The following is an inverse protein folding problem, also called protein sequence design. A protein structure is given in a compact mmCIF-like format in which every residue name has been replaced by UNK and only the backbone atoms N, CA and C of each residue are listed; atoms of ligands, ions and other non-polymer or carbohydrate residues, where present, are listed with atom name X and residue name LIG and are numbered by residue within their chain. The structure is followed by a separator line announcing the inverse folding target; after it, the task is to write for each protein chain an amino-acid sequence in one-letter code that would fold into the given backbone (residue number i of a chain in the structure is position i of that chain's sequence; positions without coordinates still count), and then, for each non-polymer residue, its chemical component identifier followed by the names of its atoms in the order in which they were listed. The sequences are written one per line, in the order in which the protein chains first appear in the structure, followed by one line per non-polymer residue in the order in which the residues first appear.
data_IF_002757548213
#
_entry.id   IF_002757548213
#
_cell.length_a   1.000
_cell.length_b   1.000
_cell.length_c   1.000
_cell.angle_alpha   90.00
_cell.angle_beta   90.00
_cell.angle_gamma   90.00
#
_symmetry.space_group_name_H-M   'P 1'
#
loop_
_entity.id
_entity.type
_entity.pdbx_description
1 polymer ?
#
# COMPACT_ATOMS: atom_id res chain seq x y z
N UNK A 1 -11.19 0.49 -14.98
CA UNK A 1 -11.97 -0.40 -14.35
C UNK A 1 -11.15 -1.57 -14.03
N UNK A 2 -9.92 -1.57 -14.73
CA UNK A 2 -8.92 -3.09 -14.62
C UNK A 2 -8.36 -3.32 -13.35
N UNK A 3 -7.53 -2.03 -13.08
CA UNK A 3 -7.21 -1.96 -11.67
C UNK A 3 -7.81 -2.62 -10.59
N UNK A 4 -8.84 -1.27 -11.10
CA UNK A 4 -9.73 -1.82 -9.47
C UNK A 4 -10.37 -3.51 -9.34
N UNK A 5 -10.99 -4.02 -10.80
CA UNK A 5 -11.43 -5.11 -10.95
C UNK A 5 -10.47 -5.77 -10.10
N UNK A 6 -9.02 -5.84 -10.34
CA UNK A 6 -7.79 -6.43 -9.58
C UNK A 6 -7.67 -6.15 -8.36
N UNK A 7 -8.27 -4.99 -8.05
CA UNK A 7 -8.25 -4.77 -6.26
C UNK A 7 -9.37 -5.72 -5.24
N UNK A 8 -10.26 -6.32 -6.23
CA UNK A 8 -11.49 -6.59 -5.58
C UNK A 8 -11.02 -7.88 -5.51
N UNK A 9 -10.68 -8.61 -7.01
CA UNK A 9 -10.07 -10.00 -6.89
C UNK A 9 -8.99 -10.60 -6.05
N UNK A 10 -8.35 -9.67 -5.90
CA UNK A 10 -6.91 -9.78 -4.62
C UNK A 10 -7.64 -9.45 -3.47
N UNK A 11 -8.42 -8.22 -3.15
CA UNK A 11 -9.18 -8.76 -1.74
C UNK A 11 -9.96 -10.23 -1.38
N UNK A 12 -10.57 -10.62 -2.69
CA UNK A 12 -10.81 -11.96 -2.19
C UNK A 12 -10.05 -13.21 -2.02
N UNK A 13 -8.68 -12.92 -3.33
CA UNK A 13 -7.82 -13.67 -2.47
C UNK A 13 -6.77 -13.90 -1.25
N UNK A 14 -6.98 -12.04 -0.60
CA UNK A 14 -6.44 -12.22 0.41
C UNK A 14 -7.22 -12.68 1.79
N UNK A 15 -9.04 -12.82 1.20
CA UNK A 15 -9.50 -13.64 2.99
C UNK A 15 -9.58 -14.88 2.63
N UNK A 16 -9.44 -15.34 1.31
CA UNK A 16 -9.63 -16.99 1.25
C UNK A 16 -7.84 -17.72 1.94
N UNK A 17 -6.83 -16.77 1.25
CA UNK A 17 -5.26 -17.29 1.96
C UNK A 17 -4.91 -16.98 2.60
N UNK A 18 -5.12 -15.55 3.31
CA UNK A 18 -4.64 -14.87 4.22
C UNK A 18 -2.85 -14.77 3.94
N UNK A 19 -2.72 -14.48 2.76
CA UNK A 19 -1.36 -13.94 2.08
C UNK A 19 -1.09 -13.04 1.75
N UNK A 20 -0.29 -11.99 2.67
CA UNK A 20 0.40 -10.62 2.33
C UNK A 20 0.77 -10.31 1.09
N UNK A 21 0.43 -11.13 -0.22
CA UNK A 21 0.77 -10.63 -1.44
C UNK A 21 -0.24 -10.11 -2.02
N UNK A 22 -1.26 -10.11 -1.50
CA UNK A 22 -2.18 -9.44 -2.28
C UNK A 22 -2.57 -8.55 -1.34
N UNK A 23 -2.54 -8.58 -0.44
CA UNK A 23 -2.36 -6.68 0.09
C UNK A 23 -1.42 -5.86 -0.27
N UNK A 24 -0.11 -6.60 -1.01
CA UNK A 24 0.51 -5.71 -1.32
C UNK A 24 0.04 -4.84 -2.80
N UNK A 25 -0.62 -6.09 -3.79
CA UNK A 25 -1.45 -5.56 -4.69
C UNK A 25 -2.49 -4.72 -4.63
N UNK A 26 -3.01 -4.92 -3.60
CA UNK A 26 -3.95 -3.70 -3.21
C UNK A 26 -3.47 -2.31 -3.16
N UNK A 27 -2.43 -1.86 -2.04
CA UNK A 27 -1.56 -1.21 -1.98
C UNK A 27 -1.27 -0.55 -3.36
N UNK A 28 -0.30 -1.46 -4.21
CA UNK A 28 0.82 -1.26 -5.54
C UNK A 28 -0.89 -0.22 -6.35
N UNK A 29 -1.97 -0.99 -6.36
CA UNK A 29 -2.83 -0.58 -7.03
C UNK A 29 -3.89 0.92 -6.77
N UNK A 30 -4.45 0.98 -5.48
CA UNK A 30 -4.81 1.88 -5.03
C UNK A 30 -3.77 2.77 -5.17
N UNK A 31 -2.57 3.11 -5.00
CA UNK A 31 -1.89 4.64 -4.71
C UNK A 31 -1.52 4.94 -6.59
N UNK A 32 -1.15 3.69 -7.41
CA UNK A 32 -0.65 4.25 -8.77
C UNK A 32 -1.41 3.87 -10.03
N UNK A 33 -2.54 3.52 -9.71
CA UNK A 33 -3.65 2.63 -11.06
C UNK A 33 -4.92 3.76 -10.56
N UNK A 34 -5.51 3.07 -9.58
CA UNK A 34 -6.82 3.71 -8.85
C UNK A 34 -6.84 5.49 -8.86
N UNK A 35 -5.56 5.46 -7.99
CA UNK A 35 -5.83 7.40 -7.57
C UNK A 35 -5.20 8.17 -9.08
N UNK A 36 -4.43 7.62 -9.61
CA UNK A 36 -3.92 8.33 -10.76
C UNK A 36 -5.19 8.43 -12.23
N UNK A 37 -6.15 7.81 -11.57
CA UNK A 37 -7.58 7.51 -12.62
C UNK A 37 -8.05 8.78 -12.35
N UNK A 38 -8.27 9.71 -10.82
CA UNK A 38 -8.87 11.04 -10.42
C UNK A 38 -8.42 12.27 -10.87
N UNK A 39 -8.96 13.01 -10.97
CA UNK A 39 -7.86 14.37 -10.90
C UNK A 39 -7.90 14.73 -8.98
N UNK A 40 -6.80 15.34 -8.90
CA UNK A 40 -7.13 16.12 -7.65
C UNK A 40 -7.86 16.55 -6.96
N UNK A 41 -8.90 17.91 -8.13
CA UNK A 41 -10.24 18.38 -7.53
C UNK A 41 -10.73 17.18 -7.31
N UNK A 42 -11.36 15.62 -7.74
CA UNK A 42 -12.25 14.90 -7.93
C UNK A 42 -13.58 14.60 -9.04
N UNK A 43 -13.38 16.08 -9.79
CA UNK A 43 -14.24 16.15 -10.67
C UNK A 43 -13.88 16.11 -12.12
N UNK A 44 -12.75 15.33 -12.34
CA UNK A 44 -12.11 14.40 -13.64
C UNK A 44 -11.64 13.39 -13.54
N UNK A 45 -12.19 12.46 -14.78
CA UNK A 45 -11.68 10.91 -14.91
C UNK A 45 -10.27 10.89 -15.83
N UNK A 46 -9.30 10.13 -15.81
CA UNK A 46 -8.85 9.46 -16.71
C UNK A 46 -9.90 7.53 -16.95
N UNK A 47 -10.13 7.42 -18.68
CA UNK A 47 -10.84 6.10 -18.82
C UNK A 47 -9.48 5.29 -18.92
N UNK A 48 -8.11 5.37 -19.63
CA UNK A 48 -7.18 5.04 -19.73
C UNK A 48 -5.73 6.05 -18.92
N UNK A 49 -4.92 5.17 -18.34
CA UNK A 49 -3.81 5.75 -17.56
C UNK A 49 -2.37 5.25 -18.32
N UNK A 50 -2.14 5.76 -19.45
CA UNK A 50 -0.71 4.77 -20.16
C UNK A 50 0.22 5.33 -19.25
N UNK A 51 1.25 4.63 -19.76
CA UNK A 51 2.57 4.75 -18.97
C UNK A 51 3.43 6.03 -19.28
N UNK A 52 3.35 5.67 -20.79
CA UNK A 52 3.69 6.96 -21.86
C UNK A 52 2.61 7.56 -22.57
N UNK A 53 2.53 9.30 -22.57
CA UNK A 53 1.81 9.90 -23.23
C UNK A 53 2.09 11.00 -23.45
N UNK A 54 1.62 11.08 -24.99
CA UNK A 54 1.73 12.89 -25.66
C UNK A 54 0.77 14.04 -24.72
N UNK A 55 -0.12 13.78 -23.71
CA UNK A 55 -1.11 14.49 -23.39
C UNK A 55 -2.10 14.22 -23.49
N UNK A 56 -2.55 13.10 -22.58
CA UNK A 56 -4.02 12.75 -22.25
C UNK A 56 -4.71 13.71 -21.30
N UNK A 57 -5.55 13.98 -21.68
CA UNK A 57 -6.49 14.98 -20.61
C UNK A 57 -7.62 13.97 -19.83
N UNK A 58 -8.15 14.69 -18.74
CA UNK A 58 -9.41 13.89 -17.78
C UNK A 58 -10.60 14.77 -18.16
N UNK A 59 -11.51 14.10 -18.05
CA UNK A 59 -12.84 14.30 -18.75
C UNK A 59 -13.94 14.17 -17.61
N UNK A 60 -14.42 15.37 -17.21
CA UNK A 60 -15.68 15.33 -16.04
C UNK A 60 -16.10 14.20 -16.55
N UNK A 61 -16.82 13.32 -17.48
CA UNK A 61 -17.56 12.35 -17.37
C UNK A 61 -17.47 11.43 -18.80
N UNK A 62 -17.93 9.98 -18.92
CA UNK A 62 -17.96 9.50 -19.67
C UNK A 62 -19.34 8.95 -19.95
N UNK A 63 -19.75 8.64 -21.64
CA UNK A 63 -20.97 7.88 -22.06
C UNK A 63 -21.25 6.91 -21.22
N UNK A 64 -19.93 6.05 -21.32
CA UNK A 64 -19.88 4.94 -20.31
C UNK A 64 -19.30 5.20 -19.44
N UNK A 65 -20.10 5.07 -18.38
CA UNK A 65 -19.53 5.98 -16.94
C UNK A 65 -18.36 4.93 -16.19
N UNK A 66 -18.01 3.43 -16.25
CA UNK A 66 -17.83 3.07 -15.66
C UNK A 66 -16.76 3.17 -14.60
N UNK A 67 -15.69 3.90 -15.46
CA UNK A 67 -14.51 3.86 -14.53
C UNK A 67 -14.90 5.11 -13.16
N UNK A 68 -15.14 6.11 -13.67
CA UNK A 68 -15.82 6.94 -12.38
C UNK A 68 -16.45 6.26 -11.55
N UNK A 69 -17.64 5.61 -11.40
CA UNK A 69 -18.44 5.00 -10.93
C UNK A 69 -17.88 3.66 -9.87
N UNK A 70 -16.76 2.99 -10.91
CA UNK A 70 -15.97 2.01 -10.33
C UNK A 70 -15.03 2.79 -8.90
N UNK A 71 -14.17 4.13 -9.48
CA UNK A 71 -13.21 4.83 -8.73
C UNK A 71 -14.63 5.35 -7.30
N UNK A 72 -15.19 5.76 -7.51
CA UNK A 72 -16.39 6.69 -6.44
C UNK A 72 -16.71 5.00 -5.53
N UNK A 73 -16.75 3.81 -5.70
CA UNK A 73 -17.00 2.77 -4.86
C UNK A 73 -16.68 2.27 -4.22
N UNK A 74 -15.00 2.25 -4.94
CA UNK A 74 -14.06 1.65 -4.21
C UNK A 74 -13.38 2.55 -2.78
N UNK A 75 -13.42 3.77 -3.18
CA UNK A 75 -13.02 5.10 -2.15
C UNK A 75 -13.81 4.71 -1.05
N UNK A 76 -15.41 4.93 -1.17
CA UNK A 76 -16.65 4.71 -0.47
C UNK A 76 -16.73 3.28 0.31
N UNK A 77 -15.28 2.51 -0.17
CA UNK A 77 -15.41 1.34 0.89
C UNK A 77 -13.88 1.24 0.82
N UNK A 78 -13.09 2.13 1.27
CA UNK A 78 -11.91 1.68 0.84
C UNK A 78 -11.12 0.88 2.49
N UNK A 79 -12.35 1.24 3.98
CA UNK A 79 -12.06 0.77 5.25
C UNK A 79 -11.95 -0.93 5.03
N UNK A 80 -12.64 -1.65 4.26
CA UNK A 80 -12.74 -2.97 4.18
C UNK A 80 -11.83 -3.73 3.65
N UNK A 81 -10.78 -2.93 2.89
CA UNK A 81 -9.17 -3.10 2.76
C UNK A 81 -8.08 -2.96 3.86
N UNK A 82 -8.14 -2.35 5.09
CA UNK A 82 -7.44 -2.15 5.99
C UNK A 82 -7.14 -2.91 7.34
N UNK A 83 -8.56 -3.71 7.54
CA UNK A 83 -8.02 -4.53 8.31
C UNK A 83 -9.21 -6.00 7.87
N UNK A 84 -8.77 -6.90 8.83
CA UNK A 84 -9.38 -8.65 8.96
C UNK A 84 -9.10 -8.67 10.43
N UNK A 85 -10.55 -8.89 10.33
CA UNK A 85 -10.36 -9.94 12.38
C UNK A 85 -11.60 -11.29 12.42
N UNK A 86 -10.88 -12.11 13.30
CA UNK A 86 -11.43 -13.48 13.38
C UNK A 86 -11.14 -13.90 14.76
N UNK A 87 -11.87 -14.16 15.41
CA UNK A 87 -12.10 -14.28 17.01
C UNK A 87 -11.04 -13.47 17.84
N UNK A 88 -10.14 -13.81 17.92
CA UNK A 88 -8.90 -13.00 18.58
C UNK A 88 -8.13 -12.75 17.70
N UNK A 89 -7.95 -12.74 16.51
CA UNK A 89 -6.59 -12.17 15.34
C UNK A 89 -7.05 -11.03 14.99
N UNK A 90 -6.29 -10.10 14.18
CA UNK A 90 -6.77 -8.55 14.13
C UNK A 90 -5.67 -8.57 12.94
N UNK A 91 -5.74 -8.46 11.47
CA UNK A 91 -4.45 -8.11 10.58
C UNK A 91 -5.01 -6.81 10.04
N UNK A 92 -3.99 -5.75 9.93
CA UNK A 92 -3.52 -4.65 9.61
C UNK A 92 -3.29 -4.54 8.16
N UNK A 93 -3.62 -4.88 7.09
CA UNK A 93 -3.28 -5.03 5.92
C UNK A 93 -3.06 -3.82 5.18
N UNK A 94 -3.39 -2.71 5.59
CA UNK A 94 -3.41 -1.23 4.85
C UNK A 94 -2.94 -0.12 5.83
N UNK A 95 -2.15 0.43 5.95
CA UNK A 95 -1.44 2.00 6.65
C UNK A 95 -2.28 2.95 6.09
N UNK A 96 -3.19 3.84 6.01
CA UNK A 96 -4.06 4.63 6.29
C UNK A 96 -4.19 5.20 7.11
N UNK A 97 -4.41 6.49 7.04
CA UNK A 97 -4.88 7.27 8.38
C UNK A 97 -6.24 6.82 8.56
N UNK A 98 -6.52 6.55 9.99
CA UNK A 98 -7.70 6.03 10.45
C UNK A 98 -7.88 5.70 11.86
N UNK A 99 -9.09 5.56 11.82
CA UNK A 99 -9.63 4.78 13.28
C UNK A 99 -10.57 4.47 13.32
N UNK A 100 -10.38 2.84 13.92
CA UNK A 100 -11.43 1.83 13.50
C UNK A 100 -11.86 1.32 15.10
N UNK A 101 -13.18 1.09 15.12
CA UNK A 101 -13.97 0.70 16.32
C UNK A 101 -14.27 -1.05 16.42
N UNK A 102 -14.02 -2.01 16.76
CA UNK A 102 -14.29 -3.33 17.27
C UNK A 102 -14.99 -3.50 18.37
N UNK A 103 -15.68 -4.32 17.89
CA UNK A 103 -17.13 -4.52 18.86
C UNK A 103 -17.22 -6.15 19.21
N UNK A 104 -16.68 -6.03 20.51
CA UNK A 104 -16.56 -8.05 20.84
C UNK A 104 -18.20 -8.97 20.47
N UNK A 105 -18.96 -8.13 19.84
CA UNK A 105 -20.19 -8.98 19.50
C UNK A 105 -19.52 -9.74 18.25
N UNK A 106 -18.55 -9.47 17.69
CA UNK A 106 -17.60 -10.28 16.76
C UNK A 106 -16.74 -11.23 17.09
N UNK A 107 -16.83 -11.87 18.26
CA UNK A 107 -16.19 -13.02 19.14
C UNK A 107 -14.88 -12.38 18.84
N UNK A 108 -14.65 -11.05 19.42
CA UNK A 108 -13.45 -10.53 19.73
C UNK A 108 -13.30 -10.10 21.32
N UNK A 109 -11.93 -10.97 22.14
CA UNK A 109 -12.66 -10.57 23.78
C UNK A 109 -12.56 -9.14 24.54
N UNK A 110 -12.29 -7.80 23.55
CA UNK A 110 -12.65 -6.46 24.58
C UNK A 110 -13.47 -6.05 23.30
N UNK A 111 -13.74 -4.57 23.72
CA UNK A 111 -13.71 -3.48 22.41
C UNK A 111 -12.80 -2.92 22.71
N UNK A 112 -12.14 -2.53 21.08
CA UNK A 112 -11.44 -2.14 21.17
C UNK A 112 -11.09 -0.99 20.00
N UNK A 113 -10.47 0.31 20.21
CA UNK A 113 -10.06 1.18 18.96
C UNK A 113 -8.73 0.63 18.81
N UNK A 114 -8.58 1.06 17.40
CA UNK A 114 -7.38 1.08 16.97
C UNK A 114 -6.88 2.29 16.07
N UNK A 115 -6.45 2.95 16.04
CA UNK A 115 -6.07 4.42 15.47
C UNK A 115 -4.77 4.27 14.87
N UNK A 116 -5.03 4.40 13.79
CA UNK A 116 -3.17 4.29 13.00
C UNK A 116 -3.22 6.15 12.40
N UNK A 117 -1.99 6.08 12.53
CA UNK A 117 -1.26 7.85 11.88
C UNK A 117 -0.22 7.51 11.52
N UNK A 118 -0.32 7.44 9.96
CA UNK A 118 0.39 7.16 8.90
C UNK A 118 1.25 8.42 8.26
N UNK A 119 2.53 8.29 8.20
CA UNK A 119 3.33 9.40 6.97
C UNK A 119 3.16 8.86 5.70
N UNK A 120 3.12 7.56 5.48
CA UNK A 120 2.79 6.99 3.67
C UNK A 120 1.93 7.61 2.99
N UNK A 121 1.92 7.89 1.88
CA UNK A 121 3.56 7.08 1.61
C UNK A 121 4.63 8.05 1.13
N UNK A 122 4.59 9.20 1.55
CA UNK A 122 5.46 9.97 1.73
C UNK A 122 7.15 9.44 2.75
N UNK A 123 6.63 9.41 3.54
CA UNK A 123 7.78 9.04 5.07
C UNK A 123 7.04 7.21 5.09
N UNK A 124 8.27 6.80 5.76
CA UNK A 124 7.88 4.60 6.02
C UNK A 124 7.92 5.52 7.28
N UNK A 125 6.93 6.16 8.48
CA UNK A 125 6.74 6.27 9.54
C UNK A 125 5.19 5.23 9.60
N UNK A 126 5.00 4.99 10.64
CA UNK A 126 3.50 4.41 10.91
C UNK A 126 3.44 4.31 12.37
N UNK A 127 2.31 5.25 12.74
CA UNK A 127 2.48 4.89 14.28
C UNK A 127 0.77 4.05 14.72
N UNK A 128 0.54 3.16 15.24
CA UNK A 128 -0.68 2.29 16.05
C UNK A 128 -1.00 2.48 17.36
N UNK A 129 -2.14 3.29 17.46
CA UNK A 129 -2.58 3.25 19.12
C UNK A 129 -3.36 2.45 19.43
N UNK A 130 -3.65 1.39 20.34
CA UNK A 130 -4.36 0.79 20.62
C UNK A 130 -5.32 0.90 21.89
N UNK A 131 -6.49 0.92 22.09
CA UNK A 131 -6.97 1.46 23.02
C UNK A 131 -7.98 0.75 23.82
N UNK A 132 -8.08 -0.32 24.52
CA UNK A 132 -9.53 -0.99 25.02
C UNK A 132 -9.59 -0.68 26.93
N UNK A 133 -10.85 -1.83 26.76
CA UNK A 133 -11.55 -0.87 28.19
C UNK A 133 -10.61 -1.72 29.25
N UNK A 134 -10.71 -2.76 28.93
CA UNK A 134 -9.86 -4.16 29.93
C UNK A 134 -8.72 -4.47 29.09
N UNK A 135 -7.67 -5.11 29.77
CA UNK A 135 -6.45 -5.56 29.46
C UNK A 135 -7.23 -7.17 28.69
N UNK A 136 -6.74 -6.98 27.18
CA UNK A 136 -6.97 -8.72 26.63
C UNK A 136 -5.87 -9.30 26.23
N UNK A 137 -6.02 -10.12 25.94
CA UNK A 137 -4.89 -11.26 25.29
C UNK A 137 -5.62 -11.27 23.76
N UNK A 138 -4.80 -10.75 22.40
CA UNK A 138 -5.51 -10.77 21.36
C UNK A 138 -3.95 -11.22 20.46
N UNK A 139 -3.84 -11.47 19.73
CA UNK A 139 -2.90 -11.35 18.42
C UNK A 139 -3.01 -10.54 17.12
N UNK A 140 -2.10 -9.57 16.82
CA UNK A 140 -1.98 -8.41 15.84
C UNK A 140 -0.92 -8.91 14.89
N UNK A 141 -1.37 -9.07 13.75
CA UNK A 141 -1.12 -8.98 12.79
C UNK A 141 -0.28 -7.95 10.94
N UNK A 142 0.60 -7.62 11.96
CA UNK A 142 1.40 -6.25 11.14
C UNK A 142 2.01 -6.83 9.57
N UNK A 143 1.22 -6.32 8.67
CA UNK A 143 1.60 -6.55 7.25
C UNK A 143 2.82 -5.41 7.07
N UNK A 144 4.22 -6.08 6.54
CA UNK A 144 5.45 -5.83 6.29
C UNK A 144 5.35 -6.04 4.74
N UNK A 145 5.64 -4.94 4.14
CA UNK A 145 5.64 -5.01 2.67
C UNK A 145 6.52 -5.28 1.77
N UNK A 146 6.78 -5.98 0.52
CA UNK A 146 7.50 -6.12 0.17
C UNK A 146 8.63 -5.11 -0.64
N UNK A 147 8.07 -3.49 -0.19
CA UNK A 147 8.89 -2.86 -0.71
C UNK A 147 9.76 -2.16 0.39
N UNK A 148 9.03 -2.69 1.60
CA UNK A 148 10.33 -2.34 2.53
C UNK A 148 11.43 -3.00 2.68
N UNK A 149 12.55 -2.20 3.09
CA UNK A 149 13.57 -3.19 3.75
C UNK A 149 12.81 -3.74 5.23
N UNK A 150 14.29 -3.93 5.87
CA UNK A 150 13.82 -4.61 7.15
C UNK A 150 13.17 -2.97 8.58
N UNK A 151 12.22 -3.27 8.31
CA UNK A 151 11.53 -2.30 9.20
C UNK A 151 11.94 -2.70 10.97
N UNK A 152 12.04 -1.19 11.30
CA UNK A 152 12.17 -1.06 12.71
C UNK A 152 10.95 -0.98 13.35
N UNK A 153 10.13 -1.97 14.31
CA UNK A 153 9.02 -1.68 15.27
C UNK A 153 9.71 -1.48 16.69
N UNK A 154 9.14 -0.62 17.19
CA UNK A 154 8.81 -0.11 18.64
C UNK A 154 7.38 -0.25 19.39
N UNK A 155 7.30 -1.40 20.63
CA UNK A 155 6.47 -1.10 21.26
C UNK A 155 6.32 -0.76 22.83
N UNK A 156 5.85 0.38 23.01
CA UNK A 156 5.60 0.78 23.99
C UNK A 156 7.10 1.25 24.07
N UNK A 157 7.31 2.17 23.43
CA UNK A 157 9.05 2.77 23.60
C UNK A 157 9.52 1.41 23.87
N UNK A 158 9.80 0.02 23.57
CA UNK A 158 10.74 -0.75 23.85
C UNK A 158 10.64 -1.11 22.03
N UNK A 159 12.41 -1.46 21.75
CA UNK A 159 12.39 -1.74 20.24
C UNK A 159 12.27 -3.65 20.23
N UNK A 160 11.07 -4.17 19.87
CA UNK A 160 11.09 -5.46 19.25
C UNK A 160 12.07 -5.72 18.20
N UNK A 161 12.65 -7.14 18.69
CA UNK A 161 13.35 -7.88 17.85
C UNK A 161 12.69 -8.56 16.55
N UNK A 162 12.96 -8.33 15.56
CA UNK A 162 11.63 -8.61 14.49
C UNK A 162 12.76 -9.56 13.43
N UNK A 163 11.62 -10.67 13.89
CA UNK A 163 11.91 -11.89 13.14
C UNK A 163 11.70 -12.11 11.70
N UNK A 164 11.83 -11.13 10.89
CA UNK A 164 11.15 -11.19 9.53
C UNK A 164 12.48 -12.41 9.19
N UNK A 165 11.56 -13.16 8.39
CA UNK A 165 12.08 -14.59 7.48
C UNK A 165 13.45 -13.60 6.61
N UNK A 166 14.61 -14.21 6.33
CA UNK A 166 15.68 -13.54 5.43
C UNK A 166 15.32 -13.42 4.73
N UNK A 167 15.17 -11.59 3.93
CA UNK A 167 14.76 -11.66 2.42
C UNK A 167 16.06 -11.30 1.91
N UNK A 168 15.60 -12.40 0.78
CA UNK A 168 16.76 -11.67 -0.19
C UNK A 168 16.63 -10.38 -0.58
N UNK A 169 18.14 -10.00 -0.33
CA UNK A 169 18.13 -8.19 -0.30
C UNK A 169 17.03 -7.71 -1.59
N UNK A 170 16.25 -6.84 -1.07
CA UNK A 170 15.33 -6.42 -2.39
C UNK A 170 15.23 -5.61 -3.01
N UNK A 171 16.50 -4.76 -2.98
CA UNK A 171 17.42 -4.13 -3.96
C UNK A 171 17.77 -5.31 -5.09
N UNK A 172 17.23 -6.11 -5.72
CA UNK A 172 17.48 -7.11 -6.53
C UNK A 172 17.37 -6.23 -7.74
N UNK A 173 18.48 -5.84 -8.80
CA UNK A 173 17.90 -5.47 -10.08
C UNK A 173 16.78 -5.68 -11.02
N UNK A 174 16.00 -6.28 -10.35
CA UNK A 174 14.94 -7.10 -10.77
C UNK A 174 13.89 -6.23 -10.37
N UNK A 175 13.47 -5.51 -9.46
CA UNK A 175 12.43 -4.41 -9.18
C UNK A 175 11.20 -5.03 -8.21
N UNK A 176 10.63 -4.68 -7.98
CA UNK A 176 9.31 -4.96 -6.88
C UNK A 176 8.84 -6.50 -7.37
N UNK A 177 8.82 -6.77 -5.99
CA UNK A 177 7.81 -8.69 -6.10
C UNK A 177 7.23 -8.68 -4.73
N UNK A 178 6.04 -8.68 -4.82
CA UNK A 178 5.00 -8.80 -4.13
C UNK A 178 5.03 -10.09 -3.27
N UNK A 179 5.72 -11.19 -3.84
CA UNK A 179 6.16 -12.63 -3.06
C UNK A 179 6.91 -12.48 -1.35
N UNK A 180 7.47 -11.07 -1.61
CA UNK A 180 8.14 -11.03 0.06
C UNK A 180 7.32 -9.98 0.86
N UNK A 181 6.14 -10.14 0.53
CA UNK A 181 5.53 -9.57 1.76
C UNK A 181 4.98 -10.62 2.64
N UNK A 182 4.69 -10.25 4.00
CA UNK A 182 4.69 -10.74 4.96
C UNK A 182 3.70 -10.30 5.94
N UNK A 183 3.15 -11.05 7.24
CA UNK A 183 2.61 -10.16 7.99
C UNK A 183 3.68 -10.79 10.04
N UNK A 184 3.97 -9.83 10.32
CA UNK A 184 4.67 -9.95 11.62
C UNK A 184 3.62 -10.09 12.85
N UNK A 185 3.75 -11.10 13.35
CA UNK A 185 2.80 -11.50 14.44
C UNK A 185 3.19 -11.03 15.65
N UNK A 186 2.06 -10.45 16.56
CA UNK A 186 2.31 -9.89 18.14
C UNK A 186 1.29 -10.75 18.84
N UNK A 187 1.62 -11.61 19.07
CA UNK A 187 0.52 -11.86 20.15
C UNK A 187 0.89 -11.89 22.11
N UNK A 188 -0.13 -11.39 22.40
CA UNK A 188 0.13 -10.19 23.83
C UNK A 188 -0.83 -10.07 24.44
N UNK A 189 -1.00 -10.12 25.56
CA UNK A 189 -1.82 -9.37 26.76
C UNK A 189 -1.59 -7.58 26.24
N UNK A 190 -2.51 -7.36 25.62
CA UNK A 190 -2.49 -5.52 25.37
C UNK A 190 -2.91 -4.71 26.67
N UNK A 191 -2.25 -3.48 27.22
CA UNK A 191 -3.01 -2.97 28.01
C UNK A 191 -4.10 -1.76 27.56
N UNK A 192 -4.43 -0.42 28.37
CA UNK A 192 -5.66 -0.14 28.06
C UNK A 192 -4.95 1.06 26.91
N UNK A 193 -3.73 1.13 26.87
CA UNK A 193 -3.17 2.16 25.87
C UNK A 193 -1.98 1.39 25.48
N UNK A 194 -1.88 1.21 24.44
CA UNK A 194 -1.51 0.26 23.75
C UNK A 194 -0.16 0.86 22.54
N UNK A 195 1.03 1.64 22.32
CA UNK A 195 1.57 1.88 20.79
C UNK A 195 2.11 1.08 20.23
N UNK A 196 2.51 0.83 18.59
CA UNK A 196 3.17 0.42 17.91
C UNK A 196 3.83 1.56 17.18
N UNK A 197 5.15 1.51 17.02
CA UNK A 197 5.85 2.92 15.76
C UNK A 197 6.77 1.84 14.98
N UNK A 198 6.47 1.77 13.84
CA UNK A 198 6.74 1.20 12.66
C UNK A 198 7.60 2.26 12.04
N UNK A 199 8.48 1.71 11.93
CA UNK A 199 9.54 2.63 10.59
C UNK A 199 10.09 1.86 9.32
N UNK A 200 9.61 1.93 8.08
CA UNK A 200 9.73 1.06 7.07
C UNK A 200 10.89 1.80 6.23
N UNK A 201 12.14 1.05 5.73
CA UNK A 201 12.66 1.70 4.82
C UNK A 201 12.22 2.16 3.68
N UNK A 202 12.26 3.16 3.03
CA UNK A 202 11.87 3.24 2.11
C UNK A 202 12.94 3.76 0.79
N UNK A 203 13.87 2.69 0.38
CA UNK A 203 14.59 2.76 -0.80
C UNK A 203 14.40 3.22 -2.26
N UNK A 204 14.61 3.96 -2.84
CA UNK A 204 14.53 4.34 -4.22
C UNK A 204 14.82 2.60 -4.96
N UNK A 205 13.86 2.24 -5.56
CA UNK A 205 14.00 0.94 -6.65
C UNK A 205 13.39 1.23 -7.82
N UNK A 206 14.87 0.74 -8.33
CA UNK A 206 15.15 0.51 -10.30
C UNK A 206 14.13 -0.03 -10.62
N UNK A 207 13.04 -0.45 -11.84
CA UNK A 207 12.34 -1.54 -12.07
C UNK A 207 12.90 -1.93 -13.53
N UNK A 208 13.22 -3.02 -14.29
CA UNK A 208 13.07 -3.06 -15.82
C UNK A 208 12.55 -4.23 -16.10
N UNK A 209 12.07 -3.57 -17.56
CA UNK A 209 11.14 -4.98 -17.94
C UNK A 209 12.20 -6.03 -18.32
N UNK A 210 11.56 -7.45 -18.20
CA UNK A 210 11.74 -8.68 -18.97
C UNK A 210 12.23 -8.45 -20.61
N UNK A 211 13.20 -8.53 -20.93
CA UNK A 211 14.12 -8.79 -22.13
C UNK A 211 12.96 -8.91 -23.07
N UNK A 212 11.95 -9.60 -23.30
CA UNK A 212 11.06 -10.85 -24.39
C UNK A 212 10.04 -9.24 -24.18
N UNK A 213 9.83 -8.17 -23.54
CA UNK A 213 8.89 -7.35 -23.61
C UNK A 213 9.54 -5.77 -24.14
N UNK A 214 9.40 -6.17 -25.81
CA UNK A 214 10.16 -5.24 -26.84
C UNK A 214 9.73 -3.91 -26.53
N UNK A 215 8.40 -3.30 -26.31
CA UNK A 215 8.38 -1.98 -26.50
C UNK A 215 8.76 -0.97 -25.13
N UNK A 216 9.43 -1.96 -23.57
CA UNK A 216 10.12 -1.40 -23.11
C UNK A 216 11.50 -1.13 -22.87
N UNK A 217 12.47 -1.94 -23.86
CA UNK A 217 13.80 -1.67 -24.12
C UNK A 217 14.31 -0.74 -23.94
N UNK A 218 14.98 -0.54 -23.16
CA UNK A 218 15.89 0.63 -23.02
C UNK A 218 15.57 1.56 -22.02
N UNK A 219 14.05 1.29 -21.33
CA UNK A 219 13.53 2.25 -20.36
C UNK A 219 13.45 1.37 -19.02
N UNK A 220 13.36 2.68 -18.23
CA UNK A 220 13.37 2.19 -16.44
C UNK A 220 12.05 2.82 -16.05
N UNK A 221 11.43 2.15 -15.10
CA UNK A 221 10.38 2.64 -14.10
C UNK A 221 11.46 2.78 -12.57
N UNK A 222 10.85 3.79 -11.75
CA UNK A 222 11.69 4.20 -10.65
C UNK A 222 10.51 4.14 -9.48
N UNK A 223 10.65 3.37 -8.62
CA UNK A 223 9.60 3.71 -6.93
C UNK A 223 10.51 3.97 -5.77
N UNK A 224 9.89 4.82 -5.13
CA UNK A 224 9.97 4.75 -3.56
C UNK A 224 8.75 4.07 -2.93
N UNK A 225 8.94 3.35 -2.17
CA UNK A 225 7.70 2.93 -1.03
C UNK A 225 6.52 2.10 -1.78
N UNK A 226 5.66 2.46 -1.77
CA UNK A 226 4.87 2.23 -2.33
C UNK A 226 4.58 2.71 -3.89
N UNK A 227 4.50 4.63 -4.02
CA UNK A 227 4.86 5.45 -5.08
C UNK A 227 5.51 4.90 -6.52
N UNK A 228 5.05 4.84 -7.37
CA UNK A 228 5.74 4.57 -9.30
C UNK A 228 5.97 5.73 -8.80
N UNK A 229 6.93 6.49 -9.96
CA UNK A 229 7.29 7.87 -10.09
C UNK A 229 7.58 8.15 -11.71
N UNK A 230 6.92 8.60 -12.09
CA UNK A 230 6.66 9.63 -13.79
C UNK A 230 7.37 10.70 -13.75
N UNK A 231 8.15 10.92 -14.77
CA UNK A 231 7.70 12.32 -15.15
C UNK A 231 7.10 12.88 -16.11
N UNK A 232 6.63 14.34 -15.83
CA UNK A 232 5.92 14.69 -16.29
C UNK A 232 5.96 16.73 -17.01
N UNK A 233 5.52 16.36 -18.16
CA UNK A 233 5.77 18.08 -18.51
C UNK A 233 5.51 19.17 -17.71
N UNK A 234 4.58 19.18 -17.08
CA UNK A 234 4.17 20.38 -16.23
C UNK A 234 5.44 20.53 -14.86
N UNK A 235 5.37 19.58 -14.69
CA UNK A 235 7.04 19.84 -13.53
C UNK A 235 8.52 19.96 -13.83
N UNK A 236 7.95 19.65 -15.43
CA UNK A 236 9.53 19.95 -16.12
C UNK A 236 9.50 20.31 -17.54
N UNK A 237 9.37 21.67 -17.74
CA UNK A 237 8.95 21.91 -18.89
C UNK A 237 9.96 22.83 -19.50
N UNK A 238 11.77 22.40 -19.39
CA UNK A 238 12.61 22.51 -19.37
C UNK A 238 13.14 21.20 -20.44
N UNK A 239 12.28 20.32 -20.10
CA UNK A 239 13.23 18.67 -20.34
C UNK A 239 12.14 18.23 -21.65
N UNK A 240 12.83 17.81 -22.37
CA UNK A 240 11.73 17.05 -23.51
C UNK A 240 11.67 15.67 -22.67
N UNK A 241 10.76 15.64 -22.17
CA UNK A 241 10.17 14.24 -21.53
C UNK A 241 10.37 12.86 -22.64
N UNK A 242 10.21 12.56 -23.66
CA UNK A 242 10.71 11.52 -24.75
C UNK A 242 12.16 11.78 -25.02
N UNK A 243 12.69 10.57 -24.34
CA UNK A 243 13.99 10.74 -24.64
C UNK A 243 14.85 11.44 -23.14
N UNK A 244 13.75 11.78 -22.15
CA UNK A 244 14.93 11.60 -20.81
C UNK A 244 15.82 10.63 -20.66
N UNK A 245 16.79 10.70 -20.30
CA UNK A 245 17.76 9.53 -19.48
C UNK A 245 17.95 9.56 -18.50
N UNK A 246 18.19 8.67 -17.38
CA UNK A 246 18.59 8.55 -16.25
C UNK A 246 20.37 8.39 -16.41
N UNK A 247 20.96 9.33 -15.54
CA UNK A 247 22.35 9.07 -15.52
C UNK A 247 22.84 7.93 -14.58
N UNK A 248 23.00 6.72 -14.28
CA UNK A 248 22.42 5.68 -13.51
C UNK A 248 24.05 5.59 -12.66
N UNK A 249 25.02 6.55 -13.22
CA UNK A 249 26.49 6.95 -12.62
C UNK A 249 26.44 7.52 -11.24
N UNK A 250 24.94 8.71 -11.10
CA UNK A 250 24.91 9.65 -9.98
C UNK A 250 24.17 9.50 -8.89
#
# INVERSE_FOLDING_TARGET
CAALASIFWSHEMLMATGEARYADLIEWQLYNAASAGIALDGRSYLYRNPLESEGQKRRPWYATACCPSNVSRTWASLGKYIYSINNSNIWVHQYFDNKAEIDPQDGFPAAAQIIIDSKLPWEGRVSIRIKIDNPAEFELHLRIPSWSGNPSIMINDNQEKIGIPSRPDVVTASGYSPYHSCYFSLKRNWDKNSSIDIIFPMAIAVHRSHRKVKPNRGKIALSRGPLVYCLESIDNPATAIPGAALDADK
#
